data_IF_602598608324
#
_entry.id   IF_602598608324
#
_cell.length_a   1.000
_cell.length_b   1.000
_cell.length_c   1.000
_cell.angle_alpha   90.00
_cell.angle_beta   90.00
_cell.angle_gamma   90.00
#
_symmetry.space_group_name_H-M   'P 1'
#
loop_
_entity.id
_entity.type
_entity.pdbx_description
1 polymer ?
2 non-polymer ?
3 non-polymer ?
4 non-polymer ?
5 non-polymer ?
6 water ?
#
# COMPACT_ATOMS: atom_id res chain seq x y z
N UNK A 38 7.56 -30.14 -4.01
CA UNK A 38 6.66 -28.99 -4.01
C UNK A 38 7.42 -27.66 -3.93
N UNK A 39 7.29 -26.83 -4.98
CA UNK A 39 7.71 -25.43 -4.88
C UNK A 39 6.53 -24.56 -4.49
N UNK A 40 6.75 -23.44 -3.80
CA UNK A 40 5.65 -22.52 -3.51
C UNK A 40 5.08 -21.93 -4.78
N UNK A 41 3.91 -21.29 -4.71
CA UNK A 41 3.35 -20.61 -5.89
C UNK A 41 4.33 -19.59 -6.47
N UNK A 42 4.33 -19.50 -7.81
CA UNK A 42 5.29 -18.66 -8.51
C UNK A 42 5.27 -17.22 -8.01
N UNK A 43 4.09 -16.69 -7.68
CA UNK A 43 4.04 -15.32 -7.17
C UNK A 43 4.77 -15.17 -5.85
N UNK A 44 4.79 -16.21 -5.02
CA UNK A 44 5.47 -16.11 -3.73
C UNK A 44 6.97 -16.29 -3.90
N UNK A 45 7.40 -17.22 -4.75
CA UNK A 45 8.80 -17.27 -5.18
C UNK A 45 9.29 -15.90 -5.59
N UNK A 46 8.51 -15.23 -6.45
CA UNK A 46 8.90 -13.91 -6.92
C UNK A 46 8.98 -12.93 -5.75
N UNK A 47 7.87 -12.75 -5.03
CA UNK A 47 7.79 -11.66 -4.06
C UNK A 47 8.70 -11.89 -2.86
N UNK A 48 8.68 -13.10 -2.30
CA UNK A 48 9.43 -13.38 -1.09
C UNK A 48 10.82 -13.97 -1.34
N UNK A 49 11.03 -14.66 -2.45
CA UNK A 49 12.32 -15.31 -2.66
C UNK A 49 13.33 -14.54 -3.50
N UNK A 50 12.88 -13.71 -4.44
CA UNK A 50 13.72 -13.26 -5.55
C UNK A 50 14.45 -11.96 -5.23
N UNK A 51 15.68 -11.85 -5.74
CA UNK A 51 16.35 -10.55 -5.75
C UNK A 51 15.66 -9.54 -6.65
N UNK A 52 15.03 -10.01 -7.73
CA UNK A 52 14.26 -9.11 -8.58
C UNK A 52 13.25 -8.31 -7.76
N UNK A 53 12.51 -9.00 -6.88
CA UNK A 53 11.47 -8.32 -6.11
C UNK A 53 12.07 -7.37 -5.09
N UNK A 54 13.19 -7.74 -4.44
CA UNK A 54 13.75 -6.83 -3.46
C UNK A 54 14.37 -5.60 -4.14
N UNK A 55 14.98 -5.78 -5.32
CA UNK A 55 15.48 -4.62 -6.05
C UNK A 55 14.33 -3.70 -6.44
N UNK A 56 13.20 -4.28 -6.84
CA UNK A 56 12.01 -3.51 -7.18
C UNK A 56 11.52 -2.69 -5.98
N UNK A 57 11.58 -3.26 -4.78
CA UNK A 57 11.10 -2.58 -3.59
C UNK A 57 12.06 -1.49 -3.13
N UNK A 58 13.37 -1.76 -3.16
CA UNK A 58 14.37 -0.74 -2.85
C UNK A 58 14.24 0.45 -3.81
N UNK A 59 13.94 0.17 -5.08
CA UNK A 59 13.74 1.24 -6.05
C UNK A 59 12.58 2.15 -5.63
N UNK A 60 11.45 1.56 -5.23
CA UNK A 60 10.31 2.36 -4.81
C UNK A 60 10.67 3.28 -3.64
N UNK A 61 11.42 2.76 -2.66
CA UNK A 61 11.70 3.56 -1.47
C UNK A 61 12.81 4.57 -1.73
N UNK A 62 13.76 4.27 -2.62
CA UNK A 62 14.70 5.29 -3.07
C UNK A 62 13.98 6.45 -3.74
N UNK A 63 13.05 6.16 -4.66
CA UNK A 63 12.28 7.24 -5.28
C UNK A 63 11.46 8.00 -4.24
N UNK A 64 10.87 7.28 -3.27
CA UNK A 64 10.07 7.95 -2.26
C UNK A 64 10.94 8.89 -1.44
N UNK A 65 12.12 8.43 -1.01
CA UNK A 65 12.96 9.27 -0.16
C UNK A 65 13.43 10.51 -0.91
N UNK A 66 13.79 10.36 -2.20
CA UNK A 66 14.18 11.52 -2.99
C UNK A 66 13.00 12.49 -3.13
N UNK A 67 11.80 11.96 -3.30
CA UNK A 67 10.62 12.81 -3.43
C UNK A 67 10.33 13.57 -2.14
N UNK A 68 10.36 12.84 -1.01
CA UNK A 68 10.10 13.48 0.28
C UNK A 68 11.14 14.56 0.58
N UNK A 69 12.42 14.28 0.30
CA UNK A 69 13.47 15.27 0.57
C UNK A 69 13.21 16.57 -0.20
N UNK A 70 12.80 16.48 -1.47
CA UNK A 70 12.51 17.67 -2.23
C UNK A 70 11.33 18.44 -1.64
N UNK A 71 10.28 17.72 -1.24
CA UNK A 71 9.10 18.38 -0.71
C UNK A 71 9.34 18.93 0.70
N UNK A 72 10.33 18.39 1.43
CA UNK A 72 10.70 18.95 2.73
C UNK A 72 11.38 20.29 2.53
N UNK A 73 12.20 20.43 1.47
CA UNK A 73 12.87 21.68 1.17
C UNK A 73 11.92 22.69 0.54
N UNK A 74 10.96 22.23 -0.27
CA UNK A 74 10.02 23.11 -0.96
C UNK A 74 8.63 22.51 -0.75
N UNK A 75 7.95 22.97 0.30
CA UNK A 75 6.62 22.49 0.64
C UNK A 75 5.65 22.64 -0.53
N UNK A 76 4.92 21.60 -0.93
CA UNK A 76 3.98 21.72 -2.06
C UNK A 76 2.72 22.47 -1.66
N UNK A 77 1.97 22.90 -2.68
CA UNK A 77 0.65 23.46 -2.43
C UNK A 77 -0.39 22.37 -2.17
N UNK A 78 -0.33 21.27 -2.91
CA UNK A 78 -1.26 20.16 -2.74
C UNK A 78 -0.61 18.99 -2.01
N UNK A 79 -1.40 18.32 -1.19
CA UNK A 79 -0.96 17.02 -0.68
C UNK A 79 -1.22 15.97 -1.74
N UNK A 80 -0.89 14.71 -1.42
CA UNK A 80 -1.06 13.60 -2.35
C UNK A 80 -2.34 12.82 -2.05
N UNK A 81 -3.23 13.36 -1.23
CA UNK A 81 -4.50 12.72 -0.90
C UNK A 81 -5.62 13.43 -1.63
N UNK A 82 -6.42 12.68 -2.38
CA UNK A 82 -7.49 13.26 -3.19
C UNK A 82 -8.54 13.93 -2.32
N UNK A 83 -9.07 15.04 -2.81
CA UNK A 83 -10.19 15.70 -2.14
C UNK A 83 -11.42 14.78 -2.15
N UNK A 84 -12.26 14.95 -1.14
CA UNK A 84 -13.54 14.25 -1.11
C UNK A 84 -14.40 14.71 -2.29
N UNK A 85 -15.01 13.74 -2.97
CA UNK A 85 -15.81 14.05 -4.14
C UNK A 85 -15.03 14.20 -5.41
N UNK A 86 -13.70 14.30 -5.36
CA UNK A 86 -12.91 14.28 -6.57
C UNK A 86 -12.97 12.88 -7.17
N UNK A 87 -13.34 12.78 -8.46
CA UNK A 87 -13.41 11.52 -9.14
C UNK A 87 -12.14 11.21 -9.95
N UNK A 88 -12.04 9.95 -10.40
CA UNK A 88 -10.90 9.54 -11.20
C UNK A 88 -10.91 10.15 -12.59
N UNK A 89 -12.05 10.68 -13.04
CA UNK A 89 -12.10 11.40 -14.30
C UNK A 89 -11.68 12.86 -14.17
N UNK A 90 -11.40 13.34 -12.97
CA UNK A 90 -10.98 14.73 -12.77
C UNK A 90 -10.33 14.87 -11.38
N UNK A 91 -9.16 14.28 -11.17
CA UNK A 91 -8.57 14.25 -9.81
C UNK A 91 -8.23 15.65 -9.30
N UNK A 92 -8.57 15.89 -8.02
CA UNK A 92 -8.19 17.09 -7.28
C UNK A 92 -7.79 16.64 -5.87
N UNK A 93 -6.98 17.46 -5.18
CA UNK A 93 -6.28 17.01 -3.97
C UNK A 93 -6.54 17.91 -2.78
N UNK A 94 -6.44 17.31 -1.58
CA UNK A 94 -6.53 18.11 -0.33
C UNK A 94 -5.33 19.05 -0.26
N UNK A 95 -5.55 20.34 -0.03
CA UNK A 95 -4.41 21.27 0.12
C UNK A 95 -3.43 20.85 1.19
N UNK A 96 -2.16 21.20 0.96
CA UNK A 96 -1.10 20.97 1.95
C UNK A 96 -1.17 21.99 3.08
N UNK A 97 -1.44 23.24 2.76
CA UNK A 97 -1.58 24.27 3.80
C UNK A 97 -0.31 24.40 4.61
N UNK A 98 -0.47 24.69 5.90
CA UNK A 98 0.65 24.76 6.83
C UNK A 98 0.72 23.55 7.76
N UNK A 99 0.02 22.49 7.42
CA UNK A 99 -0.09 21.33 8.30
C UNK A 99 1.24 20.58 8.37
N UNK A 100 1.51 19.90 9.49
CA UNK A 100 2.77 19.17 9.62
C UNK A 100 2.93 18.09 8.54
N UNK A 101 4.17 17.88 8.10
CA UNK A 101 4.44 17.01 6.97
C UNK A 101 4.33 15.55 7.38
N UNK A 102 3.77 14.72 6.49
CA UNK A 102 3.63 13.31 6.80
C UNK A 102 3.70 12.48 5.53
N UNK A 103 3.93 11.17 5.73
CA UNK A 103 3.85 10.14 4.71
C UNK A 103 2.96 9.02 5.21
N UNK A 104 2.11 8.49 4.34
CA UNK A 104 1.12 7.50 4.70
C UNK A 104 1.51 6.19 4.04
N UNK A 105 1.42 5.09 4.80
CA UNK A 105 1.76 3.78 4.27
C UNK A 105 0.66 2.77 4.56
N UNK A 106 0.26 2.05 3.52
CA UNK A 106 -0.33 0.73 3.70
C UNK A 106 0.62 -0.13 4.53
N UNK A 107 0.13 -1.16 5.22
CA UNK A 107 1.02 -2.00 6.01
C UNK A 107 1.36 -3.26 5.24
N UNK A 108 0.36 -4.13 5.03
CA UNK A 108 0.66 -5.49 4.56
C UNK A 108 1.21 -5.47 3.13
N UNK A 109 2.41 -6.02 2.96
CA UNK A 109 3.10 -6.09 1.67
C UNK A 109 3.42 -4.71 1.10
N UNK A 110 3.36 -3.66 1.92
CA UNK A 110 3.91 -2.36 1.57
C UNK A 110 5.11 -1.99 2.42
N UNK A 111 5.00 -2.06 3.76
CA UNK A 111 6.16 -1.91 4.62
C UNK A 111 6.53 -3.21 5.33
N UNK A 112 5.61 -4.17 5.44
CA UNK A 112 5.77 -5.41 6.17
C UNK A 112 5.40 -6.60 5.27
N UNK A 113 6.26 -7.61 5.23
CA UNK A 113 5.97 -8.87 4.53
C UNK A 113 5.35 -9.88 5.50
N UNK A 114 4.17 -10.39 5.17
CA UNK A 114 3.46 -11.36 6.02
C UNK A 114 3.93 -12.78 5.72
N UNK A 115 5.22 -13.02 5.96
CA UNK A 115 5.85 -14.27 5.52
C UNK A 115 5.16 -15.48 6.14
N UNK A 116 4.90 -15.42 7.46
CA UNK A 116 4.27 -16.57 8.12
C UNK A 116 2.91 -16.92 7.54
N UNK A 117 2.08 -15.91 7.25
CA UNK A 117 0.77 -16.20 6.68
C UNK A 117 0.89 -16.78 5.27
N UNK A 118 1.79 -16.22 4.45
CA UNK A 118 1.89 -16.75 3.09
C UNK A 118 2.51 -18.14 3.09
N UNK A 119 3.36 -18.44 4.07
CA UNK A 119 3.81 -19.81 4.28
C UNK A 119 2.63 -20.75 4.53
N UNK A 120 1.75 -20.35 5.45
CA UNK A 120 0.54 -21.13 5.73
C UNK A 120 -0.31 -21.30 4.47
N UNK A 121 -0.47 -20.22 3.69
CA UNK A 121 -1.27 -20.30 2.47
C UNK A 121 -0.64 -21.27 1.48
N UNK A 122 0.67 -21.15 1.26
CA UNK A 122 1.34 -22.08 0.35
C UNK A 122 1.27 -23.52 0.86
N UNK A 123 1.45 -23.74 2.17
CA UNK A 123 1.44 -25.11 2.68
C UNK A 123 0.05 -25.73 2.62
N UNK A 124 -0.99 -24.98 3.01
CA UNK A 124 -2.32 -25.55 3.18
C UNK A 124 -3.28 -25.26 2.02
N UNK A 125 -2.99 -24.27 1.17
CA UNK A 125 -3.97 -23.82 0.20
C UNK A 125 -5.16 -23.10 0.79
N UNK A 126 -5.08 -22.67 2.06
CA UNK A 126 -6.18 -21.97 2.71
C UNK A 126 -5.88 -20.48 2.91
N UNK A 127 -5.26 -19.86 1.90
CA UNK A 127 -5.01 -18.42 1.97
C UNK A 127 -6.27 -17.58 2.12
N UNK A 128 -7.40 -18.04 1.56
CA UNK A 128 -8.65 -17.28 1.57
C UNK A 128 -9.45 -17.44 2.87
N UNK A 129 -8.92 -18.16 3.86
CA UNK A 129 -9.57 -18.41 5.13
C UNK A 129 -9.57 -17.13 5.99
N UNK A 130 -10.75 -16.53 6.15
CA UNK A 130 -10.81 -15.27 6.90
C UNK A 130 -10.54 -15.49 8.39
N UNK A 131 -10.90 -16.66 8.93
CA UNK A 131 -10.60 -16.91 10.35
C UNK A 131 -9.10 -17.15 10.56
N UNK A 132 -8.43 -17.78 9.60
CA UNK A 132 -6.97 -17.91 9.67
C UNK A 132 -6.30 -16.53 9.59
N UNK A 133 -6.78 -15.65 8.70
CA UNK A 133 -6.18 -14.33 8.64
C UNK A 133 -6.40 -13.56 9.95
N UNK A 134 -7.57 -13.69 10.56
CA UNK A 134 -7.79 -13.06 11.86
C UNK A 134 -6.82 -13.59 12.91
N UNK A 135 -6.66 -14.92 12.98
CA UNK A 135 -5.67 -15.49 13.90
C UNK A 135 -4.28 -14.94 13.62
N UNK A 136 -3.95 -14.73 12.34
CA UNK A 136 -2.64 -14.20 11.95
C UNK A 136 -2.45 -12.77 12.44
N UNK A 137 -3.50 -11.93 12.31
CA UNK A 137 -3.44 -10.57 12.87
C UNK A 137 -3.12 -10.62 14.35
N UNK A 138 -3.67 -11.60 15.06
CA UNK A 138 -3.50 -11.67 16.52
C UNK A 138 -2.17 -12.29 16.95
N UNK A 139 -1.58 -13.21 16.15
CA UNK A 139 -0.48 -14.04 16.60
C UNK A 139 0.73 -14.09 15.65
N UNK A 140 0.74 -13.30 14.57
CA UNK A 140 1.77 -13.36 13.53
C UNK A 140 2.98 -12.46 13.74
N UNK A 141 2.94 -11.67 14.80
CA UNK A 141 3.98 -10.77 15.29
C UNK A 141 5.43 -11.14 15.02
N UNK A 142 5.79 -12.40 15.26
CA UNK A 142 7.15 -12.86 15.15
C UNK A 142 7.45 -13.51 13.81
N UNK A 143 6.53 -13.37 12.85
CA UNK A 143 6.74 -14.01 11.56
C UNK A 143 6.61 -12.99 10.43
N UNK A 144 6.91 -11.72 10.70
CA UNK A 144 6.90 -10.66 9.70
C UNK A 144 8.34 -10.19 9.48
N UNK A 145 8.58 -9.62 8.31
CA UNK A 145 9.83 -8.97 7.98
C UNK A 145 9.53 -7.63 7.32
N UNK A 146 10.45 -6.67 7.37
CA UNK A 146 10.26 -5.44 6.60
C UNK A 146 10.31 -5.74 5.11
N UNK A 147 9.45 -5.05 4.34
CA UNK A 147 9.66 -4.98 2.89
C UNK A 147 11.06 -4.42 2.65
N UNK A 148 11.86 -4.97 1.74
CA UNK A 148 13.24 -4.48 1.59
C UNK A 148 13.30 -2.96 1.44
N UNK A 149 14.06 -2.31 2.32
CA UNK A 149 14.21 -0.87 2.34
C UNK A 149 13.21 -0.12 3.20
N UNK A 150 12.17 -0.79 3.71
CA UNK A 150 11.11 -0.06 4.42
C UNK A 150 11.58 0.40 5.80
N UNK A 151 12.35 -0.44 6.50
CA UNK A 151 12.83 -0.02 7.82
C UNK A 151 13.78 1.17 7.69
N UNK A 152 14.67 1.13 6.71
CA UNK A 152 15.59 2.24 6.46
C UNK A 152 14.82 3.49 6.04
N UNK A 153 13.82 3.33 5.18
CA UNK A 153 13.05 4.47 4.69
C UNK A 153 12.33 5.18 5.83
N UNK A 154 11.76 4.41 6.73
CA UNK A 154 10.97 4.96 7.81
C UNK A 154 11.87 5.74 8.79
N UNK A 155 13.07 5.20 9.06
CA UNK A 155 14.04 5.93 9.88
C UNK A 155 14.44 7.26 9.22
N UNK A 156 14.73 7.23 7.92
CA UNK A 156 15.11 8.45 7.22
C UNK A 156 13.99 9.50 7.26
N UNK A 157 12.74 9.09 7.02
CA UNK A 157 11.63 10.04 7.09
C UNK A 157 11.53 10.69 8.46
N UNK A 158 11.75 9.92 9.53
CA UNK A 158 11.66 10.51 10.87
C UNK A 158 12.82 11.45 11.14
N UNK A 159 14.03 11.09 10.69
CA UNK A 159 15.16 12.00 10.79
C UNK A 159 14.91 13.29 10.01
N UNK A 160 14.07 13.24 8.99
CA UNK A 160 13.74 14.42 8.20
C UNK A 160 12.63 15.24 8.83
N UNK A 161 12.11 14.82 9.98
CA UNK A 161 10.96 15.49 10.59
C UNK A 161 9.62 15.16 9.95
N UNK A 162 9.51 14.08 9.18
CA UNK A 162 8.25 13.69 8.53
C UNK A 162 7.58 12.61 9.37
N UNK A 163 6.31 12.83 9.74
CA UNK A 163 5.56 11.89 10.55
C UNK A 163 5.15 10.68 9.71
N UNK A 164 5.36 9.47 10.24
CA UNK A 164 5.05 8.23 9.53
C UNK A 164 3.70 7.72 10.03
N UNK A 165 2.72 7.64 9.11
CA UNK A 165 1.35 7.25 9.42
C UNK A 165 1.02 5.97 8.65
N UNK A 166 0.45 4.99 9.34
CA UNK A 166 0.04 3.74 8.71
C UNK A 166 -1.48 3.71 8.57
N UNK A 167 -1.96 3.29 7.40
CA UNK A 167 -3.40 3.16 7.14
C UNK A 167 -3.61 1.77 6.54
N UNK A 168 -4.17 0.85 7.33
CA UNK A 168 -4.15 -0.56 6.98
C UNK A 168 -5.53 -1.15 7.17
N UNK A 169 -5.84 -2.22 6.43
CA UNK A 169 -7.12 -2.88 6.62
C UNK A 169 -7.04 -4.04 7.60
N UNK A 170 -5.94 -4.17 8.33
CA UNK A 170 -5.96 -4.95 9.56
C UNK A 170 -7.02 -4.36 10.49
N UNK A 171 -7.58 -5.21 11.35
CA UNK A 171 -8.75 -4.84 12.13
C UNK A 171 -8.40 -4.01 13.37
N UNK A 172 -9.28 -3.05 13.71
CA UNK A 172 -9.12 -2.24 14.91
C UNK A 172 -8.95 -3.09 16.17
N UNK A 173 -9.72 -4.18 16.30
CA UNK A 173 -9.62 -5.02 17.49
C UNK A 173 -8.29 -5.74 17.61
N UNK A 174 -7.51 -5.79 16.55
CA UNK A 174 -6.17 -6.37 16.61
C UNK A 174 -5.09 -5.29 16.51
N UNK A 175 -5.42 -4.08 16.98
CA UNK A 175 -4.49 -2.97 16.91
C UNK A 175 -3.21 -3.24 17.71
N UNK A 176 -3.34 -3.82 18.92
CA UNK A 176 -2.16 -4.01 19.76
C UNK A 176 -1.19 -5.03 19.16
N UNK A 177 -1.61 -6.23 18.75
CA UNK A 177 -0.65 -7.12 18.03
C UNK A 177 -0.10 -6.52 16.76
N UNK A 178 -0.89 -5.71 16.05
CA UNK A 178 -0.40 -5.09 14.82
C UNK A 178 0.68 -4.06 15.14
N UNK A 179 0.49 -3.29 16.21
CA UNK A 179 1.53 -2.38 16.69
C UNK A 179 2.82 -3.17 16.95
N UNK A 180 2.69 -4.32 17.63
CA UNK A 180 3.87 -5.11 17.95
C UNK A 180 4.52 -5.68 16.69
N UNK A 181 3.71 -6.06 15.69
CA UNK A 181 4.28 -6.60 14.46
C UNK A 181 5.02 -5.51 13.69
N UNK A 182 4.43 -4.32 13.61
CA UNK A 182 5.09 -3.18 12.99
C UNK A 182 6.44 -2.91 13.66
N UNK A 183 6.47 -2.88 15.00
CA UNK A 183 7.73 -2.64 15.69
C UNK A 183 8.72 -3.78 15.44
N UNK A 184 8.22 -5.03 15.42
CA UNK A 184 9.09 -6.18 15.20
C UNK A 184 9.72 -6.15 13.80
N UNK A 185 9.02 -5.58 12.82
CA UNK A 185 9.55 -5.43 11.48
C UNK A 185 10.53 -4.28 11.36
N UNK A 186 10.85 -3.60 12.46
CA UNK A 186 11.83 -2.53 12.45
C UNK A 186 11.28 -1.20 11.99
N UNK A 187 9.96 -1.01 12.04
CA UNK A 187 9.30 0.15 11.48
C UNK A 187 8.90 1.19 12.53
N UNK A 188 9.38 1.06 13.78
CA UNK A 188 9.10 2.05 14.81
C UNK A 188 7.77 1.83 15.53
N UNK A 189 7.35 2.85 16.27
CA UNK A 189 6.21 2.78 17.18
C UNK A 189 5.00 3.44 16.54
N UNK A 190 4.00 2.64 16.21
CA UNK A 190 2.72 3.11 15.71
C UNK A 190 1.76 3.30 16.87
N UNK A 191 0.87 4.30 16.74
CA UNK A 191 -0.09 4.59 17.80
C UNK A 191 -1.48 4.67 17.21
N UNK A 192 -2.36 3.79 17.68
CA UNK A 192 -3.73 3.72 17.18
C UNK A 192 -4.42 5.08 17.32
N UNK A 193 -4.98 5.60 16.24
CA UNK A 193 -5.71 6.85 16.28
C UNK A 193 -4.87 8.08 16.06
N UNK A 194 -3.54 7.95 16.07
CA UNK A 194 -2.62 9.05 15.83
C UNK A 194 -1.76 8.76 14.59
N UNK A 195 -1.02 7.66 14.59
CA UNK A 195 -0.20 7.26 13.46
C UNK A 195 -0.55 5.85 12.98
N UNK A 196 -1.65 5.28 13.45
CA UNK A 196 -2.13 3.99 12.95
C UNK A 196 -3.64 4.04 12.82
N UNK A 197 -4.15 3.75 11.62
CA UNK A 197 -5.58 3.73 11.35
C UNK A 197 -5.94 2.41 10.70
N UNK A 198 -7.00 1.77 11.21
CA UNK A 198 -7.31 0.39 10.90
C UNK A 198 -8.75 0.24 10.45
N UNK A 199 -9.01 -0.86 9.78
CA UNK A 199 -10.37 -1.18 9.36
C UNK A 199 -11.26 -1.32 10.59
N UNK A 200 -12.40 -0.64 10.57
CA UNK A 200 -13.25 -0.57 11.74
C UNK A 200 -13.11 0.71 12.53
N UNK A 201 -12.07 1.51 12.28
CA UNK A 201 -11.98 2.82 12.93
C UNK A 201 -13.09 3.75 12.48
N UNK A 202 -13.76 3.42 11.37
CA UNK A 202 -15.01 4.04 10.97
C UNK A 202 -15.91 2.94 10.41
N UNK A 203 -17.09 3.34 9.93
CA UNK A 203 -18.08 2.39 9.43
C UNK A 203 -17.96 2.15 7.93
N UNK A 204 -16.78 2.39 7.33
CA UNK A 204 -16.57 2.23 5.88
C UNK A 204 -15.96 0.87 5.51
N UNK A 205 -15.73 -0.01 6.48
CA UNK A 205 -15.20 -1.33 6.13
C UNK A 205 -13.80 -1.23 5.54
N UNK A 206 -13.60 -1.88 4.38
CA UNK A 206 -12.30 -1.92 3.75
C UNK A 206 -12.00 -0.68 2.92
N UNK A 207 -13.01 0.18 2.73
CA UNK A 207 -12.81 1.47 2.09
C UNK A 207 -11.91 2.35 2.97
N UNK A 208 -10.83 2.84 2.39
CA UNK A 208 -9.84 3.60 3.13
C UNK A 208 -9.97 5.12 2.94
N UNK A 209 -10.89 5.58 2.10
CA UNK A 209 -11.01 7.02 1.83
C UNK A 209 -11.34 7.81 3.10
N UNK A 210 -12.18 7.24 3.98
CA UNK A 210 -12.52 7.95 5.20
C UNK A 210 -11.30 8.18 6.08
N UNK A 211 -10.50 7.14 6.27
CA UNK A 211 -9.28 7.32 7.06
C UNK A 211 -8.32 8.28 6.36
N UNK A 212 -8.23 8.21 5.02
CA UNK A 212 -7.36 9.15 4.32
C UNK A 212 -7.81 10.58 4.56
N UNK A 213 -9.12 10.82 4.59
CA UNK A 213 -9.61 12.19 4.82
C UNK A 213 -9.27 12.65 6.23
N UNK A 214 -9.38 11.76 7.22
CA UNK A 214 -8.97 12.12 8.58
C UNK A 214 -7.49 12.48 8.62
N UNK A 215 -6.65 11.65 7.99
CA UNK A 215 -5.21 11.93 8.00
C UNK A 215 -4.91 13.26 7.30
N UNK A 216 -5.51 13.46 6.11
CA UNK A 216 -5.23 14.66 5.34
C UNK A 216 -5.72 15.91 6.04
N UNK A 217 -6.70 15.79 6.95
CA UNK A 217 -7.15 16.97 7.68
C UNK A 217 -6.15 17.39 8.76
N UNK A 218 -5.30 16.48 9.22
CA UNK A 218 -4.30 16.80 10.24
C UNK A 218 -2.92 17.06 9.68
N UNK A 219 -2.56 16.43 8.56
CA UNK A 219 -1.21 16.50 8.04
C UNK A 219 -1.21 16.95 6.58
N UNK A 220 -0.07 17.46 6.17
CA UNK A 220 0.23 17.63 4.75
C UNK A 220 0.94 16.36 4.33
N UNK A 221 0.20 15.45 3.70
CA UNK A 221 0.77 14.16 3.30
C UNK A 221 1.50 14.33 1.98
N UNK A 222 2.83 14.22 2.02
CA UNK A 222 3.66 14.48 0.85
C UNK A 222 4.07 13.21 0.12
N UNK A 223 3.76 12.03 0.66
CA UNK A 223 4.02 10.77 -0.04
C UNK A 223 3.11 9.69 0.54
N UNK A 224 2.69 8.76 -0.31
CA UNK A 224 1.80 7.71 0.14
C UNK A 224 2.23 6.42 -0.57
N UNK A 225 2.42 5.33 0.19
CA UNK A 225 2.87 4.06 -0.36
C UNK A 225 1.83 2.96 -0.20
N UNK A 226 1.81 2.03 -1.17
CA UNK A 226 0.85 0.94 -1.12
C UNK A 226 1.14 -0.12 -2.16
N UNK A 227 0.58 -1.30 -1.95
CA UNK A 227 0.68 -2.40 -2.90
C UNK A 227 -0.62 -2.65 -3.66
N UNK A 228 -1.71 -1.99 -3.27
CA UNK A 228 -3.03 -2.14 -3.88
C UNK A 228 -3.56 -0.77 -4.26
N UNK A 229 -4.32 -0.70 -5.36
CA UNK A 229 -4.79 0.60 -5.83
C UNK A 229 -5.71 1.26 -4.80
N UNK A 230 -6.41 0.46 -4.00
CA UNK A 230 -7.22 1.03 -2.92
C UNK A 230 -6.41 1.69 -1.80
N UNK A 231 -5.09 1.52 -1.82
CA UNK A 231 -4.21 2.25 -0.91
C UNK A 231 -3.94 3.67 -1.38
N UNK A 232 -4.49 4.03 -2.55
CA UNK A 232 -4.42 5.40 -3.07
C UNK A 232 -5.79 6.01 -3.25
N UNK A 233 -6.77 5.26 -3.75
CA UNK A 233 -8.14 5.74 -3.80
C UNK A 233 -9.10 4.56 -3.81
N UNK A 234 -10.21 4.66 -3.05
CA UNK A 234 -11.27 3.67 -3.15
C UNK A 234 -11.95 3.69 -4.51
N UNK A 235 -11.72 4.73 -5.30
CA UNK A 235 -12.40 4.86 -6.58
C UNK A 235 -11.91 3.83 -7.60
N UNK A 236 -10.75 3.22 -7.37
CA UNK A 236 -10.30 2.12 -8.22
C UNK A 236 -11.09 0.84 -7.98
N UNK A 237 -11.84 0.74 -6.89
CA UNK A 237 -12.48 -0.52 -6.50
C UNK A 237 -13.99 -0.34 -6.37
N UNK A 238 -14.66 -1.43 -6.01
CA UNK A 238 -16.10 -1.38 -5.80
C UNK A 238 -16.91 -1.22 -7.08
N UNK A 239 -16.37 -1.66 -8.21
CA UNK A 239 -17.07 -1.46 -9.47
C UNK A 239 -16.20 -1.70 -10.69
N UNK A 240 -15.19 -0.86 -10.87
CA UNK A 240 -14.37 -0.93 -12.09
C UNK A 240 -13.83 -2.34 -12.33
N UNK A 241 -13.91 -2.75 -13.60
CA UNK A 241 -13.37 -4.04 -14.03
C UNK A 241 -11.85 -4.02 -14.02
N UNK A 242 -11.29 -5.22 -14.23
CA UNK A 242 -9.85 -5.39 -14.33
C UNK A 242 -9.26 -4.44 -15.37
N UNK A 243 -9.85 -4.40 -16.56
CA UNK A 243 -9.28 -3.55 -17.62
C UNK A 243 -9.55 -2.08 -17.34
N UNK A 244 -10.70 -1.75 -16.75
CA UNK A 244 -10.97 -0.36 -16.40
C UNK A 244 -9.94 0.15 -15.38
N UNK A 245 -9.64 -0.64 -14.34
CA UNK A 245 -8.70 -0.18 -13.33
C UNK A 245 -7.31 0.04 -13.92
N UNK A 246 -6.88 -0.83 -14.83
CA UNK A 246 -5.56 -0.63 -15.44
C UNK A 246 -5.54 0.64 -16.26
N UNK A 247 -6.59 0.88 -17.06
CA UNK A 247 -6.65 2.12 -17.80
C UNK A 247 -6.65 3.32 -16.86
N UNK A 248 -7.32 3.21 -15.71
CA UNK A 248 -7.41 4.37 -14.83
C UNK A 248 -6.04 4.81 -14.33
N UNK A 249 -5.09 3.88 -14.19
CA UNK A 249 -3.76 4.27 -13.74
C UNK A 249 -3.04 5.15 -14.76
N UNK A 250 -3.53 5.19 -16.00
CA UNK A 250 -2.94 5.98 -17.07
C UNK A 250 -3.74 7.22 -17.41
N UNK A 251 -4.85 7.48 -16.72
CA UNK A 251 -5.42 8.82 -16.77
C UNK A 251 -4.32 9.82 -16.42
N UNK A 252 -4.17 10.92 -17.16
CA UNK A 252 -2.93 11.72 -17.02
C UNK A 252 -2.72 12.29 -15.64
N UNK A 253 -3.77 12.82 -14.98
CA UNK A 253 -3.60 13.35 -13.64
C UNK A 253 -3.33 12.25 -12.61
N UNK A 254 -3.71 11.01 -12.91
CA UNK A 254 -3.33 9.90 -12.03
C UNK A 254 -1.92 9.41 -12.37
N UNK A 255 -1.63 9.32 -13.67
CA UNK A 255 -0.34 8.80 -14.12
C UNK A 255 0.81 9.63 -13.57
N UNK A 256 0.62 10.95 -13.48
CA UNK A 256 1.65 11.83 -12.95
C UNK A 256 2.04 11.50 -11.51
N UNK A 257 1.21 10.75 -10.77
CA UNK A 257 1.49 10.49 -9.36
C UNK A 257 2.52 9.38 -9.15
N UNK A 258 2.62 8.44 -10.08
CA UNK A 258 3.37 7.21 -9.82
C UNK A 258 4.87 7.51 -9.73
N UNK A 259 5.50 7.13 -8.62
CA UNK A 259 6.89 7.52 -8.41
C UNK A 259 7.07 9.00 -8.17
N UNK A 260 5.97 9.71 -7.93
CA UNK A 260 6.01 11.15 -7.81
C UNK A 260 4.95 11.61 -6.80
N UNK A 261 4.81 10.88 -5.69
CA UNK A 261 3.84 11.18 -4.66
C UNK A 261 3.10 9.92 -4.21
N UNK A 262 2.80 9.05 -5.17
CA UNK A 262 2.20 7.74 -4.93
C UNK A 262 3.26 6.71 -5.29
N UNK A 263 3.58 5.83 -4.33
CA UNK A 263 4.68 4.89 -4.48
C UNK A 263 4.15 3.48 -4.29
N UNK A 264 4.52 2.59 -5.21
CA UNK A 264 3.88 1.30 -5.39
C UNK A 264 4.87 0.19 -5.07
N UNK A 265 4.41 -0.81 -4.34
CA UNK A 265 5.17 -2.00 -4.01
C UNK A 265 4.49 -3.22 -4.64
N UNK A 266 5.26 -4.22 -5.04
CA UNK A 266 4.69 -5.34 -5.80
C UNK A 266 3.94 -6.32 -4.91
N UNK A 267 2.86 -6.88 -5.48
CA UNK A 267 2.11 -7.94 -4.81
C UNK A 267 1.43 -8.81 -5.87
N UNK A 268 2.14 -9.81 -6.39
CA UNK A 268 1.51 -10.80 -7.27
C UNK A 268 1.06 -12.04 -6.52
N UNK A 269 0.79 -11.91 -5.22
CA UNK A 269 0.50 -13.04 -4.36
C UNK A 269 -0.98 -13.12 -4.00
N UNK A 270 -1.59 -11.99 -3.65
CA UNK A 270 -3.01 -11.96 -3.29
C UNK A 270 -3.56 -10.59 -3.61
N UNK A 271 -4.89 -10.48 -3.64
CA UNK A 271 -5.55 -9.19 -3.70
C UNK A 271 -5.97 -8.76 -5.08
N UNK A 272 -6.12 -7.44 -5.23
CA UNK A 272 -6.89 -6.92 -6.34
C UNK A 272 -6.16 -6.99 -7.68
N UNK A 273 -4.85 -7.30 -7.68
CA UNK A 273 -4.12 -7.55 -8.91
C UNK A 273 -4.27 -8.96 -9.47
N UNK A 274 -4.88 -9.86 -8.71
CA UNK A 274 -5.02 -11.26 -9.14
C UNK A 274 -6.44 -11.55 -9.59
N UNK A 275 -6.87 -10.88 -10.66
CA UNK A 275 -8.22 -10.99 -11.18
C UNK A 275 -8.17 -11.00 -12.71
N UNK A 276 -9.26 -11.47 -13.31
CA UNK A 276 -9.44 -11.35 -14.74
C UNK A 276 -9.36 -12.69 -15.45
N UNK A 277 -10.21 -12.87 -16.45
CA UNK A 277 -10.14 -14.01 -17.33
C UNK A 277 -9.17 -13.78 -18.47
N UNK A 278 -9.17 -14.71 -19.42
CA UNK A 278 -8.24 -14.61 -20.55
C UNK A 278 -8.47 -13.33 -21.36
N UNK A 279 -9.73 -12.96 -21.59
CA UNK A 279 -10.00 -11.81 -22.43
C UNK A 279 -9.60 -10.49 -21.78
N UNK A 280 -9.43 -10.46 -20.46
CA UNK A 280 -9.02 -9.22 -19.82
C UNK A 280 -7.52 -9.18 -19.58
N UNK A 281 -6.86 -10.33 -19.60
CA UNK A 281 -5.42 -10.38 -19.38
C UNK A 281 -4.67 -10.29 -20.70
N UNK A 282 -5.21 -10.92 -21.74
CA UNK A 282 -4.55 -11.01 -23.05
C UNK A 282 -5.48 -10.37 -24.07
N UNK A 283 -5.34 -9.07 -24.33
CA UNK A 283 -6.25 -8.38 -25.25
C UNK A 283 -6.25 -9.04 -26.62
N UNK A 284 -7.42 -9.10 -27.25
CA UNK A 284 -7.59 -9.98 -28.39
C UNK A 284 -6.87 -9.50 -29.65
N UNK A 285 -6.40 -8.25 -29.71
CA UNK A 285 -5.57 -7.84 -30.83
C UNK A 285 -4.11 -8.27 -30.67
N UNK A 286 -3.74 -8.82 -29.51
CA UNK A 286 -2.37 -9.21 -29.23
C UNK A 286 -2.21 -10.72 -29.07
N UNK A 287 -3.05 -11.51 -29.71
CA UNK A 287 -2.99 -12.95 -29.52
C UNK A 287 -2.26 -13.65 -30.66
N UNK A 288 -1.77 -14.85 -30.36
CA UNK A 288 -0.78 -15.53 -31.20
C UNK A 288 -0.78 -17.01 -30.85
N UNK A 289 -0.49 -17.86 -31.83
CA UNK A 289 -0.39 -19.30 -31.62
C UNK A 289 0.91 -19.82 -32.21
N UNK A 290 1.58 -20.69 -31.47
CA UNK A 290 2.81 -21.28 -32.00
C UNK A 290 2.49 -22.17 -33.21
N UNK A 291 3.47 -22.34 -34.12
CA UNK A 291 3.34 -23.25 -35.28
C UNK A 291 2.95 -24.66 -34.88
X LIG B 1 -8.55 -13.98 2.19
X LIG B 1 -8.59 -13.73 3.59
X LIG B 1 -7.73 -12.55 4.00
X LIG B 1 -6.33 -12.93 3.86
X LIG B 1 -7.91 -11.25 3.21
X LIG B 1 -7.79 -10.14 4.09
X LIG B 1 -6.70 -11.25 2.25
X LIG B 1 -6.27 -9.95 1.89
X LIG B 1 -5.65 -11.97 3.08
X LIG B 1 -4.64 -12.73 2.33
X LIG B 1 -3.28 -12.72 2.57
X LIG B 1 -2.60 -13.56 1.82
X LIG B 1 -3.58 -14.19 1.07
X LIG B 1 -3.52 -15.19 0.08
X LIG B 1 -2.38 -15.76 -0.33
X LIG B 1 -4.68 -15.59 -0.49
X LIG B 1 -5.83 -15.02 -0.07
X LIG B 1 -6.01 -14.07 0.85
X LIG B 1 -4.84 -13.69 1.39
X LIG C 1 -12.80 8.50 9.58
X LIG C 1 -13.60 8.10 8.47
X LIG C 1 -11.52 7.73 9.68
X LIG C 1 -10.87 8.02 10.91
X LIG C 1 -11.57 7.51 12.05
X LIG C 1 -11.25 8.33 13.27
X LIG C 1 -10.07 7.86 13.93
X LIG D 1 -1.36 -3.99 1.54
X LIG E 1 -3.25 -3.78 4.37
X LIG E 1 -2.18 -3.13 5.25
X LIG E 1 -4.39 -2.80 4.05
X LIG E 1 -3.86 -4.94 5.15
X LIG E 1 -2.60 -4.25 3.08
#
# INVERSE_FOLDING_TARGET
MASWSHPQFEKGSSHHHHHHSSGSGGGGGENLYFQGSETPPAGMQYLYGSGEASALSLQAYQALLAHVAAKVKVRPADSVILAEGAGLDDPRFVPCGAKPLAAVFDVDETVMLNIGYEYHAARTGRGFDTAAWDAWERTGEAAVAPVPGADRMVRALRQMGVTVVFNTNRAAGNAEPTVRAIKAAGLGDAVHGQTLFLSGDDAMGSRKDGRRATIAARYCVIAMGGDQLGDFSDLFNGGPSVTARRAATMQPAIAQMWGNGWFVLPNPVYGSGLKGGFDEVFPLDKRWAAPADGEK
ADN O5' C5' C4' O4' C3' O3' C2' O2' C1' N9 C8 N7 C5 C6 N6 N1 C2 N3 C4
PEG C1 O1 C2 O2 C3 C4 O4
MG MG
PO4 P O1 O2 O3 O4
#
